data_IF_891179123330
#
_entry.id   IF_891179123330
#
_cell.length_a   1.000
_cell.length_b   1.000
_cell.length_c   1.000
_cell.angle_alpha   90.00
_cell.angle_beta   90.00
_cell.angle_gamma   90.00
#
_symmetry.space_group_name_H-M   'P 1'
#
loop_
_entity.id
_entity.type
_entity.pdbx_description
1 polymer ?
#
# COMPACT_ATOMS: atom_id res chain seq x y z
N UNK A 1 7.01 -3.90 3.38
CA UNK A 1 7.23 -3.15 1.80
C UNK A 1 8.70 -2.37 2.09
N UNK A 2 9.56 -2.74 1.73
CA UNK A 2 10.73 -1.77 1.90
C UNK A 2 10.82 -0.76 0.71
N UNK A 3 10.75 0.60 1.27
CA UNK A 3 11.35 1.97 0.32
C UNK A 3 10.79 1.95 -1.27
N UNK A 4 9.52 2.00 -1.26
CA UNK A 4 9.33 2.45 -2.73
C UNK A 4 8.89 3.85 -3.25
N UNK A 5 9.46 4.08 -4.48
CA UNK A 5 9.08 5.20 -5.11
C UNK A 5 7.93 5.70 -5.83
N UNK A 6 7.22 6.41 -5.56
CA UNK A 6 5.93 7.39 -6.26
C UNK A 6 6.50 8.04 -7.50
N UNK A 7 6.26 7.82 -8.62
CA UNK A 7 6.27 8.98 -10.34
C UNK A 7 5.13 9.62 -10.40
N UNK A 8 5.55 10.89 -11.03
CA UNK A 8 4.22 11.43 -11.99
C UNK A 8 3.10 10.72 -12.12
N UNK A 9 2.28 10.77 -11.88
CA UNK A 9 0.73 10.35 -11.83
C UNK A 9 -0.05 10.50 -13.04
N UNK A 10 0.29 11.58 -14.14
CA UNK A 10 0.06 11.82 -15.53
C UNK A 10 1.21 11.31 -16.37
N UNK A 11 2.15 10.33 -15.80
CA UNK A 11 3.31 10.42 -16.91
C UNK A 11 2.94 8.73 -17.09
N UNK A 12 3.81 8.22 -18.25
CA UNK A 12 3.19 6.37 -18.56
C UNK A 12 4.07 6.24 -17.41
N UNK A 13 3.64 4.86 -17.14
CA UNK A 13 3.94 3.99 -15.83
C UNK A 13 5.22 3.75 -16.04
N UNK A 14 6.48 3.44 -15.11
CA UNK A 14 7.67 3.37 -15.49
C UNK A 14 7.37 1.73 -14.50
N UNK A 15 8.22 1.27 -15.17
CA UNK A 15 8.24 -0.14 -14.53
C UNK A 15 9.72 -0.60 -13.80
N UNK A 16 10.54 -0.05 -13.59
CA UNK A 16 11.64 -0.25 -12.95
C UNK A 16 12.10 1.61 -12.15
N UNK A 17 13.34 0.86 -10.95
CA UNK A 17 13.14 0.42 -9.89
C UNK A 17 11.58 -0.36 -9.12
N UNK A 18 11.22 -1.61 -8.97
CA UNK A 18 10.40 -1.77 -8.26
C UNK A 18 11.44 -2.64 -7.34
N UNK A 19 10.76 -2.75 -5.89
CA UNK A 19 11.60 -3.66 -5.37
C UNK A 19 11.00 -5.32 -5.33
N UNK A 20 11.67 -6.83 -4.77
CA UNK A 20 10.92 -8.12 -5.17
C UNK A 20 9.99 -7.99 -4.43
N UNK A 21 9.02 -8.57 -5.14
CA UNK A 21 7.53 -8.68 -4.22
C UNK A 21 6.67 -7.39 -4.51
N UNK A 22 6.94 -6.91 -4.90
CA UNK A 22 6.02 -5.81 -5.27
C UNK A 22 5.60 -5.38 -6.65
N UNK A 23 4.48 -4.85 -6.85
CA UNK A 23 3.69 -4.93 -8.02
C UNK A 23 3.78 -3.21 -8.08
N UNK A 24 3.76 -2.58 -9.21
CA UNK A 24 3.29 -1.31 -9.59
C UNK A 24 2.15 -1.57 -10.81
N UNK A 25 1.23 -1.12 -9.96
CA UNK A 25 -0.34 -0.84 -11.03
C UNK A 25 0.03 0.37 -12.03
N UNK A 26 0.63 1.45 -11.09
CA UNK A 26 0.57 3.05 -11.76
C UNK A 26 1.85 3.11 -10.97
N UNK A 27 1.86 4.73 -11.86
CA UNK A 27 3.11 5.58 -10.54
C UNK A 27 2.33 5.89 -10.10
N UNK A 28 0.79 5.62 -9.13
CA UNK A 28 0.33 6.15 -8.14
C UNK A 28 -0.08 5.18 -6.97
N UNK A 29 0.66 4.26 -7.47
CA UNK A 29 -0.41 2.53 -6.78
C UNK A 29 0.70 1.33 -6.81
N UNK A 30 1.22 1.38 -5.63
CA UNK A 30 2.21 0.03 -5.31
C UNK A 30 1.40 -1.07 -4.70
N UNK A 31 1.56 -2.15 -4.95
CA UNK A 31 1.02 -3.60 -3.79
C UNK A 31 2.02 -4.41 -3.57
N UNK A 32 1.95 -4.98 -2.72
CA UNK A 32 2.16 -6.07 -2.27
C UNK A 32 1.69 -7.26 -1.18
N UNK A 33 1.56 -8.24 -2.11
CA UNK A 33 1.07 -9.45 -1.29
C UNK A 33 1.86 -10.03 -0.08
N UNK A 34 0.45 -10.35 0.75
CA UNK A 34 0.83 -10.83 2.18
C UNK A 34 1.29 -12.22 1.97
N UNK A 35 2.01 -12.86 2.37
CA UNK A 35 2.64 -14.47 2.36
C UNK A 35 1.82 -15.01 3.55
N UNK A 36 0.97 -16.79 3.46
CA UNK A 36 0.31 -16.73 4.36
C UNK A 36 1.59 -17.19 6.14
N UNK A 37 2.57 -17.10 6.01
CA UNK A 37 3.37 -16.84 7.06
C UNK A 37 3.13 -15.87 7.87
N UNK A 38 2.98 -14.33 6.87
CA UNK A 38 2.95 -13.00 7.37
C UNK A 38 1.39 -13.18 8.24
N UNK A 39 0.62 -13.98 7.24
CA UNK A 39 -0.99 -13.77 7.66
C UNK A 39 -0.82 -14.56 9.26
N UNK A 40 -0.62 -15.77 9.21
CA UNK A 40 0.02 -16.61 10.23
C UNK A 40 0.51 -15.89 11.47
N UNK A 41 0.99 -14.69 11.39
CA UNK A 41 1.60 -13.99 12.35
C UNK A 41 0.68 -13.38 13.07
N UNK A 42 -0.92 -13.09 12.25
CA UNK A 42 -1.59 -12.03 12.72
C UNK A 42 -2.48 -12.42 13.83
N UNK A 43 -2.31 -11.38 15.01
CA UNK A 43 -2.97 -11.82 16.44
C UNK A 43 -4.39 -10.58 16.39
N UNK A 44 -4.67 -10.32 17.45
CA UNK A 44 -6.10 -9.70 17.53
C UNK A 44 -5.65 -8.00 17.34
N UNK A 45 -4.25 -7.94 17.40
CA UNK A 45 -3.99 -6.42 17.34
C UNK A 45 -3.24 -5.75 16.28
N UNK A 46 -3.66 -5.07 15.45
CA UNK A 46 -3.11 -4.19 14.09
C UNK A 46 -2.94 -2.65 14.52
N UNK A 47 -1.16 -2.70 14.39
CA UNK A 47 -1.11 -0.72 13.71
C UNK A 47 -0.66 -1.25 12.12
N UNK A 48 -1.01 -0.15 11.47
CA UNK A 48 -1.15 -0.21 10.60
C UNK A 48 -0.33 1.80 10.69
N UNK A 49 1.03 1.42 10.08
CA UNK A 49 2.04 2.62 9.59
C UNK A 49 2.74 2.72 8.23
N UNK A 50 2.38 4.16 8.01
CA UNK A 50 2.95 4.46 6.45
C UNK A 50 4.43 5.69 7.27
N UNK A 51 5.31 5.51 6.58
CA UNK A 51 6.14 6.90 6.70
C UNK A 51 6.46 7.15 5.18
N UNK A 52 5.92 8.35 4.48
CA UNK A 52 6.37 9.03 3.42
C UNK A 52 7.49 9.98 3.67
N UNK A 53 8.49 9.57 2.72
CA UNK A 53 9.53 10.57 2.27
C UNK A 53 9.08 11.74 1.29
N UNK A 54 10.26 12.75 1.62
CA UNK A 54 10.26 13.77 0.65
C UNK A 54 10.94 13.67 -0.85
N UNK A 55 10.82 13.78 -1.62
CA UNK A 55 10.97 13.94 -2.91
C UNK A 55 10.72 15.65 -3.49
N UNK A 56 10.60 15.19 -5.29
CA UNK A 56 10.17 16.24 -6.19
C UNK A 56 9.65 16.59 -5.98
N UNK A 57 8.05 16.17 -5.78
CA UNK A 57 6.66 16.83 -5.36
C UNK A 57 6.52 17.65 -4.26
N UNK A 58 6.35 18.89 -4.22
CA UNK A 58 6.09 19.55 -3.08
C UNK A 58 4.69 20.09 -2.45
N UNK A 59 3.86 19.68 -3.66
CA UNK A 59 2.70 19.41 -2.81
C UNK A 59 1.55 18.58 -2.01
N UNK A 60 0.75 18.89 -1.67
CA UNK A 60 -0.17 18.15 -0.49
C UNK A 60 -1.22 16.91 -1.34
N UNK A 61 -0.45 15.67 -0.95
CA UNK A 61 -1.24 14.89 -1.83
C UNK A 61 -2.00 13.91 -1.30
N UNK A 62 -3.24 13.48 -1.86
CA UNK A 62 -3.86 12.42 -1.45
C UNK A 62 -3.30 11.22 -1.37
N UNK A 63 -2.87 10.39 -0.02
CA UNK A 63 -2.34 8.88 -0.37
C UNK A 63 -4.13 8.43 0.86
N UNK A 64 -3.36 7.20 0.78
CA UNK A 64 -4.05 5.83 0.84
C UNK A 64 -3.57 4.63 0.88
N UNK A 65 -4.00 3.56 2.09
CA UNK A 65 -3.68 2.64 2.07
C UNK A 65 -4.94 1.52 1.43
N UNK A 66 -4.96 0.70 1.03
CA UNK A 66 -6.14 -0.30 0.78
C UNK A 66 -5.10 -1.94 0.81
N UNK A 67 -6.83 -3.00 1.58
CA UNK A 67 -6.55 -4.58 1.44
C UNK A 67 -7.17 -4.77 -0.22
N UNK A 68 -6.85 -5.31 -1.08
CA UNK A 68 -6.98 -5.64 -1.73
C UNK A 68 -7.02 -7.61 -1.70
N UNK A 69 -8.14 -7.91 -2.62
CA UNK A 69 -8.78 -9.25 -2.54
C UNK A 69 -8.79 -9.46 -3.92
N UNK A 70 -7.72 -10.65 -4.13
CA UNK A 70 -7.52 -11.44 -5.36
C UNK A 70 -7.47 -12.38 -5.77
N UNK A 71 -8.24 -13.16 -6.91
CA UNK A 71 -8.01 -14.68 -6.88
C UNK A 71 -7.23 -15.40 -6.43
N UNK A 72 -7.35 -16.12 -5.90
CA UNK A 72 -5.97 -16.97 -5.68
C UNK A 72 -4.77 -17.74 -6.34
N UNK A 73 -3.26 -17.54 -6.23
CA UNK A 73 -2.57 -17.84 -6.83
C UNK A 73 -2.25 -16.76 -8.47
N UNK A 74 -2.72 -15.56 -8.56
CA UNK A 74 -2.40 -14.53 -9.18
C UNK A 74 -0.81 -13.95 -8.62
N UNK A 75 -0.24 -13.33 -10.05
CA UNK A 75 1.10 -12.72 -9.43
C UNK A 75 1.06 -11.48 -9.50
N UNK A 76 0.28 -11.07 -10.42
CA UNK A 76 -0.18 -9.40 -10.41
C UNK A 76 -2.12 -9.34 -10.00
N UNK A 77 -2.85 -8.57 -10.90
CA UNK A 77 -4.14 -8.11 -10.91
C UNK A 77 -4.17 -6.78 -11.81
N UNK A 78 -5.59 -6.42 -12.02
CA UNK A 78 -5.93 -5.35 -12.61
C UNK A 78 -6.58 -4.65 -11.43
N UNK A 79 -6.28 -3.71 -10.80
CA UNK A 79 -7.37 -2.67 -9.39
C UNK A 79 -8.88 -2.73 -9.37
N UNK A 80 -9.11 -2.63 -11.08
CA UNK A 80 -10.42 -2.54 -10.89
C UNK A 80 -11.25 -3.67 -11.21
N UNK A 81 -10.67 -4.66 -11.37
CA UNK A 81 -11.61 -5.79 -11.44
C UNK A 81 -11.41 -6.95 -10.08
N UNK A 82 -11.01 -6.67 -8.84
CA UNK A 82 -11.02 -6.82 -7.39
C UNK A 82 -11.41 -5.83 -6.88
N UNK A 83 -11.66 -6.39 -5.33
CA UNK A 83 -12.37 -5.81 -4.37
C UNK A 83 -11.74 -5.07 -3.97
N UNK A 84 -11.95 -4.05 -3.29
CA UNK A 84 -10.66 -3.36 -2.78
C UNK A 84 -11.51 -2.69 -1.41
N UNK A 85 -10.98 -2.67 -0.31
CA UNK A 85 -10.89 -2.03 0.93
C UNK A 85 -10.03 -0.76 1.45
N UNK A 86 -10.43 -0.11 1.18
CA UNK A 86 -9.47 1.37 2.29
C UNK A 86 -9.75 1.51 3.33
N UNK A 87 -8.02 1.09 3.56
CA UNK A 87 -8.24 0.94 5.28
C UNK A 87 -7.58 1.99 5.96
N UNK A 88 -6.82 2.68 5.52
CA UNK A 88 -6.48 4.20 6.19
C UNK A 88 -6.94 5.48 4.94
N UNK A 89 -6.37 6.76 4.99
CA UNK A 89 -6.65 7.75 4.44
C UNK A 89 -5.78 8.72 4.70
N UNK A 90 -5.01 9.49 4.30
CA UNK A 90 -3.87 10.53 4.44
C UNK A 90 -4.07 11.80 3.72
N UNK A 91 -3.60 13.07 4.22
CA UNK A 91 -2.94 13.92 3.54
C UNK A 91 -1.47 14.15 3.72
N UNK A 92 -0.63 14.12 2.35
CA UNK A 92 0.93 14.69 2.83
C UNK A 92 0.91 15.94 3.08
N UNK A 93 1.46 16.58 3.59
CA UNK A 93 2.06 18.33 3.83
C UNK A 93 2.72 18.49 2.52
N UNK A 94 2.87 19.78 2.50
CA UNK A 94 4.01 20.51 1.37
C UNK A 94 5.33 19.74 1.89
N UNK A 95 5.84 19.24 1.20
CA UNK A 95 7.29 18.25 1.92
C UNK A 95 8.28 18.73 0.49
N UNK A 96 9.40 19.24 1.60
CA UNK A 96 10.89 19.63 0.59
C UNK A 96 11.99 19.00 0.85
N UNK A 97 12.50 17.99 -0.01
CA UNK A 97 13.26 17.20 0.55
C UNK A 97 14.56 17.50 0.97
N UNK A 98 14.52 19.03 0.64
CA UNK A 98 16.08 19.83 1.08
C UNK A 98 16.32 20.34 2.40
N UNK A 99 14.56 19.99 3.15
CA UNK A 99 14.39 20.56 4.21
C UNK A 99 13.72 19.67 5.32
N UNK A 100 14.40 19.80 6.84
CA UNK A 100 13.54 19.09 7.43
C UNK A 100 12.49 19.46 8.11
N UNK A 101 11.18 18.39 8.62
CA UNK A 101 11.42 17.36 8.30
C UNK A 101 11.46 16.19 6.85
N UNK A 102 11.95 15.38 6.56
CA UNK A 102 11.94 15.15 5.59
C UNK A 102 11.41 13.83 5.22
N UNK A 103 10.45 13.27 6.39
CA UNK A 103 9.86 12.85 5.93
C UNK A 103 8.59 12.45 7.52
N UNK A 104 7.12 11.82 7.08
CA UNK A 104 6.12 12.27 7.77
C UNK A 104 5.86 10.26 7.88
N UNK A 105 5.60 10.50 9.82
CA UNK A 105 4.41 9.08 9.67
C UNK A 105 3.44 9.25 10.20
N UNK A 106 2.71 8.20 9.61
CA UNK A 106 1.08 8.53 9.87
C UNK A 106 0.92 6.78 10.85
N UNK A 107 0.22 6.92 11.41
CA UNK A 107 -0.35 6.06 12.07
C UNK A 107 -1.56 5.83 12.66
N UNK A 108 -2.48 3.99 12.40
CA UNK A 108 -3.46 3.98 12.32
C UNK A 108 -3.40 2.67 13.18
N UNK A 109 -4.49 2.75 14.46
CA UNK A 109 -4.80 1.13 14.79
C UNK A 109 -6.01 0.69 13.93
N UNK A 110 -5.54 -0.64 13.73
CA UNK A 110 -6.71 -1.05 12.79
C UNK A 110 -6.78 -2.79 13.09
N UNK A 111 -7.25 -3.24 14.42
CA UNK A 111 -7.68 -4.21 15.28
C UNK A 111 -8.51 -4.98 14.10
N UNK A 112 -9.59 -4.43 14.01
CA UNK A 112 -10.85 -5.23 12.92
C UNK A 112 -10.30 -5.84 11.33
N UNK A 113 -9.60 -5.31 11.06
CA UNK A 113 -8.76 -5.78 10.05
C UNK A 113 -8.35 -7.39 10.43
N UNK A 114 -8.21 -7.51 11.45
CA UNK A 114 -7.62 -8.80 12.18
C UNK A 114 -8.43 -10.32 11.75
N UNK A 115 -9.64 -9.62 12.05
CA UNK A 115 -11.06 -10.40 11.28
C UNK A 115 -11.08 -10.73 9.87
N UNK A 116 -10.20 -9.93 9.19
CA UNK A 116 -10.60 -10.13 7.46
C UNK A 116 -9.57 -11.08 7.31
N UNK A 117 -8.05 -10.22 7.58
CA UNK A 117 -7.02 -11.47 7.82
C UNK A 117 -6.49 -12.55 7.50
N UNK A 118 -7.68 -12.98 9.07
CA UNK A 118 -7.46 -14.53 9.63
C UNK A 118 -8.68 -15.66 9.32
N UNK A 119 -9.66 -14.86 8.37
CA UNK A 119 -11.03 -15.63 8.15
C UNK A 119 -10.64 -16.41 7.30
N UNK A 120 -10.50 -17.93 7.36
CA UNK A 120 -10.27 -19.32 6.82
C UNK A 120 -11.14 -19.27 5.02
N UNK A 121 -12.04 -19.02 5.17
CA UNK A 121 -12.78 -18.95 3.43
C UNK A 121 -12.15 -18.05 3.12
N UNK A 122 -12.16 -16.35 3.71
CA UNK A 122 -11.75 -15.51 2.57
C UNK A 122 -9.98 -15.91 2.23
N UNK A 123 -9.20 -16.10 3.24
CA UNK A 123 -7.74 -17.02 3.42
C UNK A 123 -7.94 -18.28 1.57
N UNK A 124 -9.06 -19.10 1.71
CA UNK A 124 -8.97 -19.87 0.61
C UNK A 124 -9.37 -19.80 -0.71
N UNK A 125 -9.92 -18.38 -0.78
CA UNK A 125 -10.49 -18.33 -1.80
C UNK A 125 -9.82 -16.74 -2.73
N UNK A 126 -8.98 -16.17 -1.52
CA UNK A 126 -8.12 -14.70 -2.12
C UNK A 126 -6.81 -14.77 -1.29
N UNK A 127 -5.72 -14.00 -2.49
CA UNK A 127 -4.67 -13.44 -1.67
C UNK A 127 -4.67 -12.43 -1.22
N UNK A 128 -4.74 -11.82 -0.53
CA UNK A 128 -4.55 -10.49 0.12
C UNK A 128 -3.33 -9.67 0.03
N UNK A 129 -3.59 -8.21 -0.84
CA UNK A 129 -2.57 -7.35 -1.28
C UNK A 129 -2.67 -6.13 -0.49
N UNK A 130 -1.43 -5.81 0.24
CA UNK A 130 -1.48 -4.79 0.75
C UNK A 130 -1.26 -3.20 -0.11
N UNK A 131 -2.15 -2.62 -0.63
CA UNK A 131 -1.59 -1.46 -1.25
C UNK A 131 -1.66 -0.04 -1.01
N UNK A 132 -0.23 0.55 -1.40
CA UNK A 132 -0.53 2.03 -0.87
C UNK A 132 -0.21 2.87 -2.01
N UNK A 133 -1.26 3.75 -1.84
CA UNK A 133 -1.67 5.11 -3.37
C UNK A 133 -0.76 6.43 -2.39
N UNK A 134 -0.22 7.28 -3.32
CA UNK A 134 -0.04 8.36 -3.42
C UNK A 134 -0.04 8.79 -4.61
N UNK A 135 -0.81 9.93 -5.05
CA UNK A 135 -0.72 10.64 -6.01
C UNK A 135 -0.12 12.11 -6.13
N UNK A 136 1.22 11.83 -7.35
CA UNK A 136 1.71 13.38 -6.84
C UNK A 136 2.33 13.74 -8.59
#
# INVERSE_FOLDING_TARGET
MEEVVFYDGYAATVDEPVPEGVVRHSNSLLATKLSDEQLDQIQTTIKLGVIVGALCDNYDRIGSVHLALVPKGQDSYVPADVDRLEIARFITPFMNMNKDPKSVPYQWQADELATILRNETLRAEYDFWMELSIFG
#
